data_IF_155481400493
#
_entry.id   IF_155481400493
#
_cell.length_a   1.000
_cell.length_b   1.000
_cell.length_c   1.000
_cell.angle_alpha   90.00
_cell.angle_beta   90.00
_cell.angle_gamma   90.00
#
_symmetry.space_group_name_H-M   'P 1'
#
loop_
_entity.id
_entity.type
_entity.pdbx_description
1 polymer ?
#
# COMPACT_ATOMS: atom_id res chain seq x y z
N UNK A 1 -28.77 -1.08 14.37
CA UNK A 1 -28.52 -0.89 16.19
C UNK A 1 -27.79 0.04 16.18
N UNK A 2 -28.59 1.17 16.26
CA UNK A 2 -27.67 2.71 16.77
C UNK A 2 -26.14 2.39 17.37
N UNK A 3 -25.11 2.89 16.83
CA UNK A 3 -23.95 3.06 17.61
C UNK A 3 -24.15 4.17 18.60
N UNK A 4 -23.85 4.35 20.05
CA UNK A 4 -24.08 5.37 20.50
C UNK A 4 -23.37 7.05 20.38
N UNK A 5 -24.04 7.82 20.12
CA UNK A 5 -23.15 9.21 19.80
C UNK A 5 -22.28 9.30 21.23
N UNK A 6 -22.44 8.74 21.97
CA UNK A 6 -20.94 9.23 23.22
C UNK A 6 -19.55 9.01 22.45
N UNK A 7 -19.70 7.75 21.84
CA UNK A 7 -17.98 7.75 21.75
C UNK A 7 -17.29 9.01 20.48
N UNK A 8 -18.10 9.01 20.09
CA UNK A 8 -17.96 10.58 19.03
C UNK A 8 -17.51 11.85 19.74
N UNK A 9 -18.60 12.16 20.45
CA UNK A 9 -18.47 13.60 21.01
C UNK A 9 -17.32 13.55 22.36
N UNK A 10 -17.28 12.00 22.32
CA UNK A 10 -15.58 12.24 23.02
C UNK A 10 -14.52 12.14 22.41
N UNK A 11 -14.43 12.08 21.35
CA UNK A 11 -13.33 11.92 20.15
C UNK A 11 -13.05 13.92 19.59
N UNK A 12 -14.39 14.66 19.71
CA UNK A 12 -13.97 16.05 19.53
C UNK A 12 -13.82 16.49 20.99
N UNK A 13 -13.95 16.24 22.15
CA UNK A 13 -13.74 16.61 23.28
C UNK A 13 -12.84 16.25 23.86
N UNK A 14 -11.71 15.45 23.41
CA UNK A 14 -9.87 14.29 23.48
C UNK A 14 -8.91 15.60 22.86
N UNK A 15 -9.01 16.49 23.09
CA UNK A 15 -8.16 17.68 22.63
C UNK A 15 -6.48 17.07 22.55
N UNK A 16 -5.77 16.31 23.54
CA UNK A 16 -5.28 15.34 23.66
C UNK A 16 -4.80 14.39 22.68
N UNK A 17 -5.78 14.07 22.02
CA UNK A 17 -5.74 12.89 21.53
C UNK A 17 -4.95 12.83 19.99
N UNK A 18 -3.87 12.10 20.02
CA UNK A 18 -2.64 12.15 18.86
C UNK A 18 -3.01 10.95 17.90
N UNK A 19 -3.29 9.66 18.34
CA UNK A 19 -3.81 8.29 17.52
C UNK A 19 -4.99 8.00 17.75
N UNK A 20 -5.62 7.39 16.95
CA UNK A 20 -7.20 6.89 16.87
C UNK A 20 -7.76 5.61 15.84
N UNK A 21 -7.78 4.38 16.18
CA UNK A 21 -7.77 3.16 15.40
C UNK A 21 -9.77 2.93 15.68
N UNK A 22 -10.40 3.16 14.38
CA UNK A 22 -11.79 2.72 14.25
C UNK A 22 -11.67 1.59 14.18
N UNK A 23 -12.13 0.44 15.19
CA UNK A 23 -12.76 -0.83 15.14
C UNK A 23 -14.30 -0.95 14.89
N UNK A 24 -14.38 -1.30 13.93
CA UNK A 24 -15.80 -1.97 13.54
C UNK A 24 -15.92 -3.21 13.21
N UNK A 25 -16.65 -3.98 13.72
CA UNK A 25 -16.56 -5.75 13.79
C UNK A 25 -17.98 -6.15 12.96
N UNK A 26 -18.80 -5.26 12.75
CA UNK A 26 -20.22 -5.91 12.54
C UNK A 26 -20.41 -5.19 10.83
N UNK A 27 -20.23 -6.37 9.98
CA UNK A 27 -20.77 -6.71 8.58
C UNK A 27 -22.55 -6.08 8.32
N UNK A 28 -23.47 -5.79 9.51
CA UNK A 28 -24.82 -5.40 9.38
C UNK A 28 -25.14 -4.56 10.16
N UNK A 29 -23.79 -3.33 10.10
CA UNK A 29 -24.55 -2.03 10.31
C UNK A 29 -23.85 -1.11 9.34
N UNK A 30 -24.89 -0.87 8.99
CA UNK A 30 -24.85 0.01 7.73
C UNK A 30 -23.90 1.47 8.03
N UNK A 31 -23.39 1.74 7.23
CA UNK A 31 -22.25 2.61 7.11
C UNK A 31 -22.92 4.19 7.63
N UNK A 32 -23.91 4.28 7.38
CA UNK A 32 -25.25 5.58 7.75
C UNK A 32 -25.64 5.41 9.19
N UNK A 33 -25.69 4.75 10.62
CA UNK A 33 -25.65 4.33 11.48
C UNK A 33 -24.40 5.21 12.17
N UNK A 34 -23.30 5.56 11.28
CA UNK A 34 -22.24 5.98 12.43
C UNK A 34 -21.75 7.45 12.71
N UNK A 35 -22.54 7.91 13.47
CA UNK A 35 -22.05 9.33 14.51
C UNK A 35 -22.20 10.80 13.69
N UNK A 36 -21.38 11.75 14.08
CA UNK A 36 -21.78 12.98 14.11
C UNK A 36 -21.52 13.51 12.34
N UNK A 37 -22.39 13.91 11.80
CA UNK A 37 -21.99 14.41 10.64
C UNK A 37 -21.10 15.46 10.24
N UNK A 38 -20.41 15.70 11.20
CA UNK A 38 -18.94 16.72 11.20
C UNK A 38 -18.31 16.68 12.25
N UNK A 39 -17.05 16.45 11.93
CA UNK A 39 -16.25 15.79 13.06
C UNK A 39 -14.86 17.00 12.99
N UNK A 40 -14.13 18.00 13.76
CA UNK A 40 -13.15 18.53 13.59
C UNK A 40 -11.92 17.97 14.66
N UNK A 41 -10.67 17.50 14.20
CA UNK A 41 -10.31 16.86 15.57
C UNK A 41 -8.64 17.55 14.76
N UNK A 42 -7.76 18.78 15.68
CA UNK A 42 -6.51 19.75 15.00
C UNK A 42 -5.39 18.27 15.32
N UNK A 43 -5.55 17.95 16.97
CA UNK A 43 -4.37 17.34 17.19
C UNK A 43 -4.39 15.74 17.02
N UNK A 44 -4.98 15.23 16.24
CA UNK A 44 -4.50 13.67 15.75
C UNK A 44 -3.69 13.61 14.58
N UNK A 45 -2.88 13.04 14.55
CA UNK A 45 -1.49 12.80 13.84
C UNK A 45 -1.25 11.14 12.92
N UNK A 46 -2.48 10.67 14.09
CA UNK A 46 -2.37 8.82 13.01
C UNK A 46 -3.77 8.26 13.18
N UNK A 47 -4.39 7.91 12.06
CA UNK A 47 -5.54 7.47 11.94
C UNK A 47 -5.85 5.72 11.21
N UNK A 48 -6.36 4.99 11.86
CA UNK A 48 -6.06 3.66 11.26
C UNK A 48 -7.65 3.70 11.46
N UNK A 49 -8.12 2.71 10.24
CA UNK A 49 -9.17 1.96 9.95
C UNK A 49 -9.05 0.64 9.47
N UNK A 50 -8.57 -0.51 10.67
CA UNK A 50 -8.55 -1.59 10.26
C UNK A 50 -9.24 -2.83 9.01
N UNK A 51 -10.59 -2.31 9.31
CA UNK A 51 -10.99 -3.16 8.22
C UNK A 51 -12.07 -2.63 7.16
N UNK A 52 -12.97 -1.56 8.17
CA UNK A 52 -13.77 -0.59 7.05
C UNK A 52 -13.67 0.73 7.40
N UNK A 53 -13.86 1.52 6.46
CA UNK A 53 -13.56 3.41 6.03
C UNK A 53 -15.63 3.35 6.19
N UNK A 54 -15.75 4.29 7.30
CA UNK A 54 -16.86 4.56 7.90
C UNK A 54 -17.72 5.74 6.15
N UNK A 55 -18.41 5.81 5.83
CA UNK A 55 -19.05 6.82 4.78
C UNK A 55 -18.90 8.35 4.96
N UNK A 56 -19.54 8.13 6.57
CA UNK A 56 -19.09 9.66 6.78
C UNK A 56 -17.71 10.27 7.17
N UNK A 57 -16.70 9.77 6.63
CA UNK A 57 -15.39 10.01 6.76
C UNK A 57 -15.24 11.57 5.98
N UNK A 58 -15.96 11.70 4.63
CA UNK A 58 -15.40 12.44 3.78
C UNK A 58 -16.50 14.01 4.65
N UNK A 59 -17.00 14.21 5.84
CA UNK A 59 -17.53 14.86 6.48
C UNK A 59 -16.50 15.47 7.81
N UNK A 60 -15.39 14.41 7.86
CA UNK A 60 -14.24 14.82 8.84
C UNK A 60 -13.30 15.83 8.15
N UNK A 61 -12.48 16.22 9.52
CA UNK A 61 -11.28 17.25 9.09
C UNK A 61 -10.12 16.99 9.62
N UNK A 62 -9.54 16.60 9.56
CA UNK A 62 -8.30 16.64 10.61
C UNK A 62 -6.70 16.90 9.87
N UNK A 63 -6.84 18.60 10.28
CA UNK A 63 -5.42 18.72 9.19
C UNK A 63 -4.21 18.59 9.87
N UNK A 64 -3.67 18.57 11.25
CA UNK A 64 -2.51 17.59 11.34
C UNK A 64 -2.30 15.91 11.34
N UNK A 65 -3.19 15.57 10.26
CA UNK A 65 -2.86 14.17 9.94
C UNK A 65 -1.62 14.16 9.37
N UNK A 66 -0.71 13.12 9.90
CA UNK A 66 0.72 12.72 9.25
C UNK A 66 0.41 11.31 9.06
N UNK A 67 -0.47 10.12 9.53
CA UNK A 67 -0.02 8.99 9.46
C UNK A 67 -1.51 8.35 9.17
N UNK A 68 -1.88 7.76 7.81
CA UNK A 68 -3.27 7.11 7.39
C UNK A 68 -3.13 5.94 7.17
N UNK A 69 -3.43 4.71 7.90
CA UNK A 69 -3.48 3.33 7.54
C UNK A 69 -5.24 2.84 7.39
N UNK A 70 -5.23 2.05 6.13
CA UNK A 70 -6.41 1.13 5.72
C UNK A 70 -6.30 -0.10 5.51
N UNK A 71 -7.18 -0.92 5.95
CA UNK A 71 -7.55 -2.06 5.70
C UNK A 71 -6.70 -2.99 6.30
N UNK A 72 -5.82 -2.71 7.60
CA UNK A 72 -4.97 -3.46 8.14
C UNK A 72 -5.30 -4.54 9.02
N UNK A 73 -6.66 -4.54 9.72
CA UNK A 73 -6.75 -6.03 10.02
C UNK A 73 -7.97 -6.95 8.97
N UNK A 74 -7.65 -7.06 8.52
CA UNK A 74 -8.32 -8.47 7.71
C UNK A 74 -8.41 -9.37 8.42
N UNK A 75 -9.27 -10.51 8.55
CA UNK A 75 -9.90 -11.43 8.98
C UNK A 75 -9.32 -12.88 7.63
N UNK A 76 -9.05 -12.34 6.64
CA UNK A 76 -8.54 -13.16 5.65
C UNK A 76 -7.16 -12.66 5.63
N UNK A 77 -6.58 -13.91 4.56
CA UNK A 77 -4.74 -13.72 4.40
C UNK A 77 -5.04 -12.39 3.75
N UNK A 78 -3.52 -11.11 4.46
CA UNK A 78 -3.77 -9.71 3.85
C UNK A 78 -3.77 -9.61 2.56
N UNK A 79 -3.52 -11.17 1.63
CA UNK A 79 -3.16 -11.15 0.73
C UNK A 79 -4.05 -11.47 -0.29
N UNK A 80 -5.27 -11.53 0.33
CA UNK A 80 -6.83 -12.17 -0.69
C UNK A 80 -7.74 -11.36 -0.28
N UNK A 81 -7.65 -10.68 -0.28
CA UNK A 81 -9.24 -9.75 0.31
C UNK A 81 -9.09 -8.68 -1.13
N UNK A 82 -10.77 -8.49 -0.70
CA UNK A 82 -11.34 -7.87 -2.51
C UNK A 82 -10.72 -6.90 -2.60
N UNK A 83 -10.91 -6.27 -3.59
CA UNK A 83 -10.62 -4.73 -3.93
C UNK A 83 -11.21 -3.85 -3.56
N UNK A 84 -10.70 -2.76 -3.06
CA UNK A 84 -11.30 -1.45 -2.39
C UNK A 84 -13.00 -1.23 -3.19
N UNK A 85 -13.73 -0.71 -2.87
CA UNK A 85 -15.00 -0.68 -3.90
C UNK A 85 -15.25 1.05 -3.94
N UNK A 86 -15.66 1.72 -5.08
CA UNK A 86 -14.88 2.97 -5.18
C UNK A 86 -15.85 4.02 -4.16
N UNK A 87 -17.11 3.52 -3.54
CA UNK A 87 -17.67 4.40 -2.46
C UNK A 87 -16.98 4.97 -1.45
N UNK A 88 -16.26 3.59 -1.24
CA UNK A 88 -15.11 3.73 0.25
C UNK A 88 -13.87 5.22 -0.53
N UNK A 89 -13.61 4.71 -1.57
CA UNK A 89 -12.28 5.40 -2.20
C UNK A 89 -12.66 6.99 -2.16
N UNK A 90 -14.42 7.33 -2.55
CA UNK A 90 -14.52 8.16 -2.90
C UNK A 90 -14.94 8.79 -1.57
N UNK A 91 -15.16 8.83 -0.20
CA UNK A 91 -15.01 9.21 0.95
C UNK A 91 -13.53 9.54 1.41
N UNK A 92 -12.30 8.79 1.22
CA UNK A 92 -11.49 8.83 0.93
C UNK A 92 -10.61 10.45 0.59
N UNK A 93 -11.02 10.29 -0.54
CA UNK A 93 -10.78 11.24 -1.27
C UNK A 93 -11.40 12.96 -1.19
N UNK A 94 -12.70 12.84 -0.97
CA UNK A 94 -13.29 13.94 0.21
C UNK A 94 -12.26 14.43 1.36
N UNK A 95 -12.35 13.63 2.03
CA UNK A 95 -11.71 13.61 3.55
C UNK A 95 -10.19 14.06 3.44
N UNK A 96 -9.69 13.95 2.36
CA UNK A 96 -8.06 14.03 2.06
C UNK A 96 -8.29 15.89 1.69
N UNK A 97 -9.11 16.10 0.84
CA UNK A 97 -9.29 16.97 0.31
C UNK A 97 -10.12 18.54 0.99
N UNK A 98 -10.73 17.79 1.93
CA UNK A 98 -11.61 18.52 2.85
C UNK A 98 -10.15 19.01 4.38
N UNK A 99 -9.88 18.21 4.49
CA UNK A 99 -9.05 18.26 5.88
C UNK A 99 -7.41 18.81 5.33
N UNK A 100 -7.16 19.03 3.84
CA UNK A 100 -5.98 19.69 3.91
C UNK A 100 -4.53 18.94 4.29
N UNK A 101 -4.53 17.82 5.09
CA UNK A 101 -3.08 17.48 5.85
C UNK A 101 -2.21 17.64 4.92
N UNK A 102 -0.59 17.50 5.19
CA UNK A 102 0.05 17.22 4.50
C UNK A 102 0.66 15.33 5.01
N UNK A 103 -0.18 14.29 4.42
CA UNK A 103 0.47 12.82 5.17
C UNK A 103 1.72 12.93 4.79
N UNK A 104 2.62 12.22 5.81
CA UNK A 104 3.78 11.44 5.92
C UNK A 104 3.87 10.06 5.40
N UNK A 105 2.94 9.33 5.90
CA UNK A 105 2.48 8.30 5.59
C UNK A 105 1.62 7.62 5.30
N UNK A 106 1.48 6.54 4.20
CA UNK A 106 0.13 6.17 3.87
C UNK A 106 0.63 4.31 3.70
N UNK A 107 -0.80 3.95 4.51
CA UNK A 107 -1.16 2.61 4.27
C UNK A 107 -1.76 2.10 3.76
N UNK A 108 -1.88 1.03 2.55
CA UNK A 108 -3.34 0.85 1.92
C UNK A 108 -3.07 -0.48 2.18
N UNK A 109 -3.83 -1.74 3.17
CA UNK A 109 -3.62 -3.25 2.93
C UNK A 109 -4.47 -3.91 1.96
N UNK A 110 -5.40 -3.39 1.59
CA UNK A 110 -6.38 -4.09 0.19
C UNK A 110 -5.69 -3.19 -1.00
N UNK A 111 -5.77 -4.28 -2.33
CA UNK A 111 -6.00 -4.00 -3.48
C UNK A 111 -6.50 -2.37 -3.71
N UNK A 112 -6.22 -1.71 -4.95
CA UNK A 112 -6.97 -0.07 -4.92
C UNK A 112 -6.43 -0.31 -6.43
N UNK A 113 -7.40 -0.49 -7.47
CA UNK A 113 -7.59 -0.30 -8.63
C UNK A 113 -6.20 1.37 -9.57
N UNK A 114 -5.53 1.05 -10.23
CA UNK A 114 -4.63 1.91 -11.02
C UNK A 114 -5.04 3.68 -10.22
N UNK A 115 -6.45 4.02 -11.31
CA UNK A 115 -6.78 5.17 -11.49
C UNK A 115 -7.04 5.80 -10.02
N UNK A 116 -8.48 4.68 -8.95
CA UNK A 116 -8.08 5.33 -7.86
C UNK A 116 -7.19 6.08 -7.22
N UNK A 117 -6.22 4.72 -7.02
CA UNK A 117 -5.01 5.20 -6.72
C UNK A 117 -3.81 6.14 -6.42
N UNK A 118 -4.12 6.27 -8.08
CA UNK A 118 -3.42 7.88 -8.85
C UNK A 118 -3.85 9.10 -8.25
N UNK A 119 -5.61 9.16 -8.34
CA UNK A 119 -6.26 10.21 -7.62
C UNK A 119 -6.02 10.64 -6.47
N UNK A 120 -5.58 9.79 -5.62
CA UNK A 120 -5.01 10.04 -4.18
C UNK A 120 -3.90 10.47 -3.96
N UNK A 121 -2.92 9.41 -4.69
CA UNK A 121 -1.36 10.05 -4.46
C UNK A 121 -1.09 11.77 -5.57
N UNK A 122 -2.03 12.20 -6.45
CA UNK A 122 -1.88 13.27 -6.52
C UNK A 122 -2.07 14.23 -5.66
N UNK A 123 -3.34 13.95 -4.85
CA UNK A 123 -3.45 14.79 -4.14
C UNK A 123 -2.58 14.82 -2.65
N UNK A 124 -1.79 13.90 -2.36
CA UNK A 124 -0.90 13.79 -1.07
C UNK A 124 0.67 13.60 -1.54
N UNK A 125 0.87 13.37 -2.70
CA UNK A 125 2.05 13.26 -2.71
C UNK A 125 3.01 14.33 -2.55
N UNK A 126 2.77 15.36 -2.49
CA UNK A 126 3.96 16.65 -1.83
C UNK A 126 4.20 16.07 -0.37
N UNK A 127 3.56 15.26 0.53
CA UNK A 127 3.91 15.15 2.19
C UNK A 127 4.21 13.94 2.33
N UNK A 128 4.04 13.17 1.28
CA UNK A 128 4.58 11.90 1.55
C UNK A 128 6.06 11.16 1.06
N UNK A 129 5.73 10.37 2.48
CA UNK A 129 7.53 9.89 2.69
C UNK A 129 7.26 8.30 2.54
N UNK A 130 6.69 7.74 2.99
CA UNK A 130 6.24 6.06 3.39
C UNK A 130 4.66 6.07 2.65
N UNK A 131 4.86 4.53 1.90
CA UNK A 131 3.88 4.32 1.10
C UNK A 131 3.96 2.80 1.54
N UNK A 132 3.07 2.39 1.33
CA UNK A 132 2.64 0.83 1.82
C UNK A 132 1.13 0.59 0.74
N UNK A 133 1.41 -0.58 -0.36
CA UNK A 133 0.50 -0.41 -1.18
C UNK A 133 0.51 -2.04 -1.46
N UNK A 134 -1.40 -2.93 -1.45
CA UNK A 134 -1.50 -3.98 -1.59
C UNK A 134 -1.51 -3.80 -3.18
N UNK A 135 -1.11 -4.50 -4.21
CA UNK A 135 -1.15 -4.68 -5.88
C UNK A 135 -1.50 -5.35 -5.93
N UNK A 136 -2.74 -6.13 -6.97
CA UNK A 136 -2.83 -6.95 -7.60
C UNK A 136 -2.09 -7.48 -8.89
N UNK A 137 -1.15 -8.92 -8.78
CA UNK A 137 -0.14 -8.93 -9.60
C UNK A 137 -0.90 -9.16 -11.34
N UNK A 138 -1.97 -9.21 -11.77
CA UNK A 138 -2.92 -8.48 -12.84
C UNK A 138 -2.58 -7.26 -13.27
N UNK A 139 -3.11 -6.68 -12.17
CA UNK A 139 -2.90 -4.95 -12.90
C UNK A 139 -1.73 -4.63 -12.58
N UNK A 140 -0.82 -4.85 -11.93
CA UNK A 140 0.20 -4.38 -11.51
C UNK A 140 1.20 -3.15 -12.11
N UNK A 141 1.68 -3.98 -13.32
CA UNK A 141 2.18 -3.49 -14.30
C UNK A 141 1.31 -1.91 -14.94
N UNK A 142 -0.06 -2.22 -15.11
CA UNK A 142 -0.85 -1.11 -15.12
C UNK A 142 -0.69 0.19 -14.53
N UNK A 143 -0.72 -0.34 -12.89
CA UNK A 143 -0.65 0.48 -11.79
C UNK A 143 0.68 1.45 -11.97
N UNK A 144 1.66 0.58 -11.97
CA UNK A 144 3.50 1.04 -11.88
C UNK A 144 3.42 2.07 -13.16
N UNK A 145 2.74 1.99 -14.33
CA UNK A 145 2.91 2.75 -15.35
C UNK A 145 2.05 3.96 -15.23
N UNK A 146 0.95 3.80 -14.42
CA UNK A 146 0.00 5.18 -14.11
C UNK A 146 1.15 5.93 -12.83
N UNK A 147 1.71 4.85 -11.76
CA UNK A 147 2.96 5.46 -10.95
C UNK A 147 3.86 6.59 -11.43
N UNK A 148 4.70 5.42 -12.48
CA UNK A 148 5.78 5.88 -13.71
C UNK A 148 5.85 7.32 -14.12
N UNK A 149 7.13 7.82 -14.38
CA UNK A 149 7.53 8.99 -14.54
C UNK A 149 6.58 10.14 -15.55
N UNK A 150 5.80 8.88 -16.64
CA UNK A 150 5.40 9.76 -17.83
C UNK A 150 3.84 10.01 -17.25
N UNK A 151 3.28 9.65 -15.77
CA UNK A 151 1.80 9.84 -15.65
C UNK A 151 1.53 11.27 -15.14
N UNK A 152 2.49 12.02 -14.55
CA UNK A 152 2.80 13.03 -14.15
C UNK A 152 2.55 13.36 -12.55
N UNK A 153 1.96 12.27 -11.92
CA UNK A 153 2.19 12.27 -10.53
C UNK A 153 4.32 12.37 -9.55
N UNK A 154 4.41 13.18 -8.98
CA UNK A 154 5.68 13.16 -8.50
C UNK A 154 5.71 12.71 -7.50
N UNK A 155 6.52 11.69 -7.17
CA UNK A 155 6.66 11.14 -5.79
C UNK A 155 8.13 11.45 -5.30
N UNK A 156 8.10 13.14 -5.11
CA UNK A 156 9.90 13.87 -4.61
C UNK A 156 10.62 13.33 -3.76
N UNK A 157 9.17 12.84 -2.30
CA UNK A 157 9.71 13.05 -1.17
C UNK A 157 9.48 11.66 -0.71
N UNK A 158 8.98 10.44 -1.66
CA UNK A 158 8.91 8.91 -1.08
C UNK A 158 10.34 8.76 -0.71
N UNK A 159 10.72 8.33 0.05
CA UNK A 159 11.68 7.33 0.94
C UNK A 159 11.54 5.93 1.06
N UNK A 160 10.42 5.55 1.48
CA UNK A 160 10.07 4.07 1.63
C UNK A 160 9.10 3.43 0.61
N UNK A 161 9.18 2.63 0.13
CA UNK A 161 7.77 2.13 -1.00
C UNK A 161 7.59 0.32 -0.40
N UNK A 162 6.98 -0.12 -0.10
CA UNK A 162 6.47 -1.38 0.28
C UNK A 162 5.33 -1.62 -0.60
N UNK A 163 5.72 -2.76 -1.73
CA UNK A 163 4.83 -3.55 -2.81
C UNK A 163 4.59 -4.73 -1.72
N UNK A 164 2.97 -5.15 -1.38
CA UNK A 164 2.60 -6.20 -0.80
C UNK A 164 1.46 -6.90 -2.11
N UNK A 165 1.50 -7.79 -2.37
CA UNK A 165 1.70 -8.83 -3.49
C UNK A 165 0.64 -10.25 -3.13
N UNK A 166 -0.46 -10.27 -3.21
CA UNK A 166 -1.09 -11.65 -3.40
C UNK A 166 -0.47 -12.95 -3.64
N UNK A 167 -0.69 -13.80 -2.87
CA UNK A 167 -0.31 -15.60 -3.32
C UNK A 167 -0.29 -15.83 -4.77
N UNK A 168 0.61 -16.38 -5.67
CA UNK A 168 0.54 -16.38 -6.77
C UNK A 168 0.89 -15.69 -7.82
N UNK A 169 1.30 -14.30 -7.72
CA UNK A 169 1.67 -13.34 -8.52
C UNK A 169 2.85 -12.72 -8.42
N UNK A 170 3.74 -12.64 -7.09
CA UNK A 170 5.01 -11.79 -7.30
C UNK A 170 6.00 -11.77 -8.35
N UNK A 171 5.27 -13.23 -9.49
CA UNK A 171 6.52 -12.62 -10.42
C UNK A 171 5.87 -11.85 -11.62
N UNK A 172 4.36 -11.74 -11.55
CA UNK A 172 4.01 -10.63 -12.53
C UNK A 172 4.36 -9.25 -12.02
N UNK A 173 5.26 -9.06 -10.83
CA UNK A 173 5.73 -7.57 -10.79
C UNK A 173 6.79 -7.46 -11.65
N UNK A 174 7.21 -8.24 -12.21
CA UNK A 174 8.46 -8.81 -13.33
C UNK A 174 8.62 -9.34 -14.17
N UNK A 175 6.99 -9.58 -14.68
CA UNK A 175 6.61 -9.73 -16.42
C UNK A 175 6.83 -9.05 -17.04
N UNK A 176 7.09 -7.23 -17.00
CA UNK A 176 7.88 -6.31 -17.60
C UNK A 176 8.50 -5.15 -17.04
N UNK A 177 8.69 -4.61 -17.44
CA UNK A 177 9.59 -3.79 -16.90
C UNK A 177 9.52 -2.15 -16.07
N UNK A 178 7.81 -2.06 -16.04
CA UNK A 178 7.55 -1.04 -15.41
C UNK A 178 7.62 -0.88 -13.93
N UNK A 179 7.59 -2.09 -13.14
CA UNK A 179 8.01 -2.28 -11.42
C UNK A 179 10.03 -1.52 -11.48
N UNK A 180 10.83 -1.56 -12.78
CA UNK A 180 12.05 -1.49 -12.57
C UNK A 180 11.89 0.49 -13.24
N UNK A 181 11.22 0.56 -13.93
CA UNK A 181 11.29 2.29 -14.34
C UNK A 181 10.72 3.09 -13.18
N UNK A 182 9.84 2.56 -12.61
CA UNK A 182 9.07 2.92 -11.21
C UNK A 182 10.60 3.06 -10.29
N UNK A 183 10.84 1.89 -9.91
CA UNK A 183 11.84 2.55 -8.84
C UNK A 183 13.12 3.23 -9.48
N UNK A 184 13.42 3.03 -10.74
CA UNK A 184 14.41 3.63 -10.99
C UNK A 184 14.30 5.19 -10.97
N UNK A 185 13.34 5.43 -11.36
CA UNK A 185 12.96 6.67 -11.37
C UNK A 185 13.16 7.48 -9.70
N UNK A 186 11.79 6.72 -8.90
CA UNK A 186 12.33 6.75 -7.75
C UNK A 186 13.25 7.23 -6.81
N UNK A 187 13.84 6.24 -7.15
CA UNK A 187 15.53 6.09 -6.47
C UNK A 187 16.56 7.24 -6.76
N UNK A 188 16.60 7.86 -8.57
CA UNK A 188 17.39 8.79 -8.96
C UNK A 188 16.53 9.97 -7.92
N UNK A 189 15.37 10.06 -7.48
CA UNK A 189 14.74 11.17 -6.48
C UNK A 189 15.25 10.84 -4.91
N UNK A 190 14.77 10.19 -4.34
CA UNK A 190 14.47 9.82 -2.86
C UNK A 190 14.52 8.80 -2.24
N UNK A 191 14.25 7.38 -3.46
CA UNK A 191 13.93 6.11 -2.91
C UNK A 191 15.04 5.62 -2.09
N UNK A 192 14.97 5.46 -0.67
CA UNK A 192 15.75 4.83 0.19
C UNK A 192 15.63 3.05 0.22
N UNK A 193 14.25 3.27 0.87
CA UNK A 193 13.97 1.96 0.98
C UNK A 193 13.13 1.48 -0.06
N UNK A 194 13.31 -0.02 -0.73
CA UNK A 194 12.21 -0.83 -1.31
C UNK A 194 12.25 -2.07 -0.70
N UNK A 195 10.94 -2.26 -0.14
CA UNK A 195 10.23 -3.63 0.49
C UNK A 195 9.27 -4.21 -0.59
N UNK A 196 9.48 -5.58 -1.04
CA UNK A 196 8.35 -6.26 -1.58
C UNK A 196 7.72 -7.67 -0.54
N UNK A 197 7.02 -7.88 -0.29
CA UNK A 197 6.48 -8.99 0.35
C UNK A 197 5.39 -9.47 -0.36
N UNK A 198 5.61 -11.04 0.00
CA UNK A 198 4.31 -11.61 -0.33
C UNK A 198 4.35 -12.76 0.48
N UNK A 199 3.29 -13.57 0.91
CA UNK A 199 2.89 -14.70 1.69
C UNK A 199 3.22 -16.09 1.22
N UNK A 200 3.22 -15.81 0.16
CA UNK A 200 3.73 -17.37 -0.29
C UNK A 200 4.23 -17.43 -1.52
N UNK A 201 4.96 -18.35 -1.99
CA UNK A 201 5.53 -18.68 -3.34
C UNK A 201 4.95 -20.14 -3.85
N UNK A 202 4.10 -19.79 -4.67
CA UNK A 202 3.96 -21.02 -5.58
C UNK A 202 4.68 -21.06 -6.12
N UNK A 203 5.51 -22.02 -6.85
CA UNK A 203 6.65 -22.72 -7.49
C UNK A 203 6.13 -22.26 -9.22
N UNK A 204 6.69 -21.13 -9.79
CA UNK A 204 6.39 -20.55 -11.10
C UNK A 204 7.74 -20.99 -11.91
N UNK A 205 7.46 -21.60 -13.34
CA UNK A 205 8.53 -21.80 -13.82
C UNK A 205 9.60 -20.68 -13.97
N UNK A 206 10.62 -20.74 -14.20
CA UNK A 206 11.71 -20.15 -14.61
C UNK A 206 11.67 -19.52 -15.56
N UNK A 207 11.75 -18.03 -15.88
CA UNK A 207 11.98 -17.10 -16.69
C UNK A 207 13.26 -16.10 -17.09
N UNK A 208 13.81 -16.16 -17.98
CA UNK A 208 15.29 -15.34 -17.90
C UNK A 208 14.98 -13.92 -17.66
N UNK A 209 14.23 -13.20 -18.23
CA UNK A 209 13.66 -11.78 -17.98
C UNK A 209 13.14 -11.26 -16.99
N UNK A 210 12.72 -12.63 -16.21
CA UNK A 210 12.32 -11.89 -14.49
C UNK A 210 12.92 -12.30 -13.62
N UNK A 211 14.22 -12.78 -14.24
CA UNK A 211 15.90 -13.07 -13.56
C UNK A 211 16.51 -11.42 -13.92
N UNK A 212 16.68 -11.21 -15.68
CA UNK A 212 17.33 -10.22 -15.44
C UNK A 212 17.22 -8.78 -14.36
N UNK A 213 15.51 -8.74 -14.20
CA UNK A 213 14.84 -7.64 -13.83
C UNK A 213 14.94 -7.98 -12.00
N UNK A 214 15.17 -8.91 -11.27
CA UNK A 214 15.71 -9.18 -10.07
C UNK A 214 17.60 -8.21 -9.93
N UNK A 215 18.29 -9.08 -10.57
CA UNK A 215 19.50 -8.67 -11.30
C UNK A 215 19.50 -7.18 -11.39
N UNK A 216 18.74 -6.63 -11.99
CA UNK A 216 18.73 -4.95 -11.57
C UNK A 216 18.22 -5.05 -10.13
N UNK A 217 17.24 -4.83 -9.99
CA UNK A 217 17.30 -4.52 -8.57
C UNK A 217 18.14 -5.00 -7.50
N UNK A 218 18.87 -6.38 -7.58
CA UNK A 218 20.35 -6.24 -7.01
C UNK A 218 21.07 -4.97 -7.27
N UNK A 219 21.46 -4.70 -8.35
CA UNK A 219 22.47 -3.87 -9.16
C UNK A 219 22.03 -2.39 -8.42
N UNK A 220 20.85 -2.28 -8.23
CA UNK A 220 20.54 -1.18 -7.37
C UNK A 220 20.63 -0.98 -5.75
N UNK A 221 20.53 -2.24 -5.31
CA UNK A 221 20.74 -2.44 -3.88
C UNK A 221 22.49 -2.14 -3.79
N UNK A 222 23.55 -2.30 -4.86
CA UNK A 222 24.92 -2.00 -4.37
C UNK A 222 25.05 -0.48 -4.61
N UNK A 223 24.10 0.20 -5.58
CA UNK A 223 24.06 1.61 -5.44
C UNK A 223 23.45 2.67 -4.21
N UNK A 224 22.81 1.75 -3.30
CA UNK A 224 22.68 2.37 -1.95
C UNK A 224 20.48 2.33 -1.88
N UNK A 225 20.30 1.78 -2.57
CA UNK A 225 18.92 1.18 -2.64
C UNK A 225 18.85 0.15 -1.49
N UNK A 226 18.16 0.34 -0.10
CA UNK A 226 17.75 -0.88 0.92
C UNK A 226 16.57 -1.28 0.37
N UNK A 227 16.98 -2.70 -0.86
CA UNK A 227 15.93 -3.30 -1.59
C UNK A 227 15.96 -4.78 -0.85
N UNK A 228 14.94 -5.05 -0.56
CA UNK A 228 13.94 -6.79 -0.18
C UNK A 228 13.23 -6.94 -0.70
N UNK A 229 13.21 -8.90 -0.74
CA UNK A 229 12.32 -9.37 -1.82
C UNK A 229 12.00 -10.79 -0.54
N UNK A 230 10.75 -10.14 0.37
CA UNK A 230 10.36 -10.93 1.14
C UNK A 230 8.90 -12.06 0.83
N UNK A 231 9.95 -13.51 0.80
CA UNK A 231 8.76 -14.24 0.26
C UNK A 231 8.36 -15.16 1.67
N UNK A 232 7.61 -15.29 1.97
CA UNK A 232 7.12 -16.53 3.14
C UNK A 232 8.35 -16.03 4.53
N UNK A 233 8.72 -14.72 4.82
CA UNK A 233 9.49 -14.25 5.85
C UNK A 233 10.94 -14.66 5.83
N UNK A 234 11.35 -14.72 4.00
CA UNK A 234 12.82 -14.99 3.68
C UNK A 234 12.87 -13.65 2.76
N UNK A 235 14.18 -12.81 3.19
CA UNK A 235 15.11 -11.98 2.16
C UNK A 235 15.45 -12.60 1.10
N UNK A 236 14.95 -12.66 -0.24
CA UNK A 236 15.73 -13.48 -1.33
C UNK A 236 16.61 -12.39 -2.02
N UNK A 237 16.56 -10.98 -1.38
CA UNK A 237 17.82 -10.15 -2.02
C UNK A 237 18.83 -10.01 -1.13
N UNK A 238 18.55 -10.64 0.11
CA UNK A 238 19.57 -10.40 0.95
C UNK A 238 21.18 -10.87 0.82
N UNK A 239 21.54 -12.05 0.15
CA UNK A 239 23.06 -12.32 -0.06
C UNK A 239 22.75 -13.34 -1.29
N UNK A 240 24.05 -13.84 -1.74
CA UNK A 240 24.48 -14.24 -2.79
C UNK A 240 23.46 -15.84 -3.07
N UNK A 241 23.30 -16.59 -1.66
CA UNK A 241 23.31 -17.62 -1.76
C UNK A 241 21.55 -17.87 -1.73
N UNK A 242 21.06 -17.12 -0.85
CA UNK A 242 19.61 -16.98 -1.19
C UNK A 242 18.96 -16.44 -2.62
N UNK A 243 19.74 -15.65 -3.35
CA UNK A 243 19.43 -15.08 -4.60
C UNK A 243 19.79 -16.50 -5.49
N UNK A 244 20.28 -16.90 -5.29
CA UNK A 244 20.87 -18.52 -5.94
C UNK A 244 19.58 -19.60 -5.97
N UNK A 245 19.33 -19.64 -4.58
CA UNK A 245 18.57 -20.40 -4.27
C UNK A 245 17.36 -20.06 -4.85
N UNK A 246 16.79 -19.03 -5.06
CA UNK A 246 15.68 -18.69 -6.45
C UNK A 246 15.98 -19.20 -7.60
N UNK A 247 17.10 -19.06 -7.97
CA UNK A 247 17.01 -19.98 -9.12
C UNK A 247 17.37 -21.42 -9.33
N UNK A 248 17.91 -22.33 -8.05
CA UNK A 248 17.97 -23.42 -8.16
C UNK A 248 16.63 -23.99 -7.94
N UNK A 249 15.52 -23.59 -7.20
CA UNK A 249 14.36 -23.59 -7.31
C UNK A 249 13.52 -23.84 -8.34
N UNK A 250 13.57 -22.81 -9.29
CA UNK A 250 12.47 -22.23 -9.78
C UNK A 250 12.96 -23.22 -11.47
N UNK A 251 14.32 -23.24 -11.25
CA UNK A 251 14.89 -24.23 -12.57
C UNK A 251 14.54 -25.86 -12.07
N UNK A 252 14.64 -26.29 -10.83
CA UNK A 252 14.16 -26.90 -10.57
C UNK A 252 12.44 -27.55 -10.97
N UNK A 253 11.59 -26.57 -10.16
CA UNK A 253 9.99 -26.70 -10.58
C UNK A 253 9.55 -26.61 -12.01
N UNK A 254 10.69 -26.23 -13.36
CA UNK A 254 10.61 -25.68 -14.40
C UNK A 254 11.06 -27.29 -15.29
N UNK A 255 11.77 -27.98 -14.63
CA UNK A 255 12.10 -29.32 -15.00
C UNK A 255 10.77 -30.73 -14.54
N UNK A 256 9.78 -30.07 -13.59
CA UNK A 256 8.87 -31.36 -12.85
C UNK A 256 7.75 -31.04 -14.14
N UNK A 257 7.51 -29.67 -14.43
CA UNK A 257 6.82 -29.68 -15.24
C UNK A 257 6.60 -29.87 -17.01
N UNK A 258 7.28 -30.84 -17.29
CA UNK A 258 7.72 -31.07 -18.56
C UNK A 258 7.30 -32.53 -18.50
#
# INVERSE_FOLDING_TARGET
MNFPNWAFSHLTMATALESFTFHCSNSSVSNDDFSPQSLIHENLSCLIFPAVVPSVLHEWSMPNLETLELYSMLGQTPFSAPEVVDGEMSHILQFTRRSRFRLRALRIFRPVRASILSDLLKQLSSGLSSLVITVDGTTSSELFRELGPTSGIPFPNVRELTLRISDRQVFSLFEDDALIRLVSSMHRQNLRCLAIECSSSQEMPFRPNVMERLAFLRALKKQGLLASLTIEGIDFLGDDDRFHSIYRHWAHAALLSQ
#
